data_IF_560533092865
#
_entry.id   IF_560533092865
#
_cell.length_a   1.000
_cell.length_b   1.000
_cell.length_c   1.000
_cell.angle_alpha   90.00
_cell.angle_beta   90.00
_cell.angle_gamma   90.00
#
_symmetry.space_group_name_H-M   'P 1'
#
loop_
_entity.id
_entity.type
_entity.pdbx_description
1 polymer ?
#
# COMPACT_ATOMS: atom_id res chain seq x y z
N UNK A 1 -16.60 -24.73 -45.75
CA UNK A 1 -16.90 -23.57 -44.72
C UNK A 1 -16.25 -24.24 -43.43
N UNK A 2 -15.31 -23.60 -43.30
CA UNK A 2 -13.66 -24.11 -41.93
C UNK A 2 -14.78 -23.22 -41.04
N UNK A 3 -15.31 -24.06 -39.68
CA UNK A 3 -15.67 -23.43 -38.75
C UNK A 3 -14.26 -23.28 -37.80
N UNK A 4 -13.20 -22.35 -38.67
CA UNK A 4 -12.09 -22.38 -37.79
C UNK A 4 -12.40 -21.39 -36.42
N UNK A 5 -12.21 -21.88 -35.26
CA UNK A 5 -12.62 -21.10 -34.23
C UNK A 5 -12.32 -19.67 -34.42
N UNK A 6 -13.09 -18.59 -34.46
CA UNK A 6 -13.19 -17.27 -33.93
C UNK A 6 -13.32 -17.17 -32.57
N UNK A 7 -12.48 -17.36 -31.87
CA UNK A 7 -11.80 -16.81 -30.53
C UNK A 7 -12.07 -15.77 -30.57
N UNK A 8 -13.47 -15.22 -30.27
CA UNK A 8 -13.83 -13.42 -30.08
C UNK A 8 -12.84 -13.18 -28.71
N UNK A 9 -11.98 -12.30 -29.37
CA UNK A 9 -10.62 -11.98 -27.90
C UNK A 9 -11.85 -10.84 -27.10
N UNK A 10 -11.87 -11.22 -26.44
CA UNK A 10 -13.04 -11.25 -25.28
C UNK A 10 -12.00 -10.65 -23.90
N UNK A 11 -12.16 -9.49 -23.42
CA UNK A 11 -11.25 -8.86 -22.44
C UNK A 11 -12.26 -8.64 -20.94
N UNK A 12 -11.99 -9.26 -19.73
CA UNK A 12 -13.04 -9.78 -18.77
C UNK A 12 -12.52 -8.43 -18.21
N UNK A 13 -13.57 -7.82 -17.69
CA UNK A 13 -13.32 -6.19 -16.82
C UNK A 13 -14.11 -6.17 -15.34
N UNK A 14 -13.53 -5.60 -13.99
CA UNK A 14 -14.49 -5.11 -13.57
C UNK A 14 -14.38 -3.59 -13.30
N UNK A 15 -15.55 -3.16 -13.12
CA UNK A 15 -15.76 -1.21 -12.57
C UNK A 15 -16.27 -0.61 -11.72
N UNK A 16 -16.28 -0.31 -11.25
CA UNK A 16 -17.22 0.79 -10.31
C UNK A 16 -17.78 1.34 -11.02
N UNK A 17 -19.52 1.23 -11.02
CA UNK A 17 -20.60 1.88 -11.00
C UNK A 17 -21.08 3.33 -10.65
N UNK A 18 -19.90 4.14 -9.81
CA UNK A 18 -20.23 4.95 -9.15
C UNK A 18 -20.77 6.46 -9.81
N UNK A 19 -22.21 6.18 -9.54
CA UNK A 19 -23.21 7.23 -10.10
C UNK A 19 -24.36 7.40 -9.99
N UNK A 20 -25.21 7.76 -8.85
CA UNK A 20 -26.19 7.77 -8.53
C UNK A 20 -26.99 6.69 -7.93
N UNK A 21 -26.97 6.49 -6.05
CA UNK A 21 -27.74 6.20 -5.40
C UNK A 21 -28.19 4.73 -5.35
N UNK A 22 -28.52 4.63 -3.81
CA UNK A 22 -29.13 3.49 -3.25
C UNK A 22 -29.49 1.85 -4.37
N UNK A 23 -28.64 1.58 -5.14
CA UNK A 23 -28.30 0.28 -5.76
C UNK A 23 -27.37 -0.16 -5.04
N UNK A 24 -27.66 -1.87 -5.10
CA UNK A 24 -26.73 -2.99 -3.83
C UNK A 24 -25.58 -3.29 -4.54
N UNK A 25 -25.81 -3.06 -6.06
CA UNK A 25 -24.34 -3.40 -6.90
C UNK A 25 -23.50 -2.30 -7.14
N UNK A 26 -22.42 -1.68 -6.98
CA UNK A 26 -21.40 -0.53 -6.62
C UNK A 26 -20.20 -0.89 -7.96
N UNK A 27 -20.49 -2.33 -7.97
CA UNK A 27 -19.43 -2.81 -9.48
C UNK A 27 -20.50 -3.69 -10.51
N UNK A 28 -19.52 -3.91 -11.73
CA UNK A 28 -20.15 -4.85 -12.98
C UNK A 28 -18.73 -5.37 -13.06
N UNK A 29 -19.04 -6.48 -13.64
CA UNK A 29 -17.94 -7.55 -14.12
C UNK A 29 -18.70 -7.90 -15.40
N UNK A 30 -17.88 -8.30 -16.27
CA UNK A 30 -17.99 -8.66 -17.52
C UNK A 30 -17.15 -8.66 -19.17
N UNK A 31 -17.23 -8.92 -19.70
CA UNK A 31 -16.73 -9.25 -21.42
C UNK A 31 -16.11 -8.01 -22.05
N UNK A 32 -15.26 -7.28 -22.58
CA UNK A 32 -15.08 -6.30 -23.76
C UNK A 32 -14.61 -7.03 -25.09
N UNK A 33 -15.59 -7.18 -25.83
CA UNK A 33 -14.69 -6.91 -27.50
C UNK A 33 -13.66 -6.26 -27.75
N UNK A 34 -13.45 -6.52 -29.27
CA UNK A 34 -11.71 -6.03 -29.85
C UNK A 34 -12.48 -4.45 -29.98
N UNK A 35 -12.92 -4.02 -30.09
CA UNK A 35 -13.61 -2.40 -30.26
C UNK A 35 -14.12 -1.88 -28.49
N UNK A 36 -13.57 -2.51 -27.64
CA UNK A 36 -13.56 -2.27 -26.26
C UNK A 36 -15.43 -2.08 -25.80
N UNK A 37 -15.90 -2.67 -26.37
CA UNK A 37 -17.74 -2.27 -25.85
C UNK A 37 -17.58 -3.50 -25.64
N UNK A 38 -18.97 -3.71 -24.62
CA UNK A 38 -19.35 -4.59 -23.29
C UNK A 38 -19.92 -5.54 -24.58
N UNK A 39 -19.36 -6.88 -24.20
CA UNK A 39 -19.80 -8.23 -24.85
C UNK A 39 -20.61 -9.05 -24.04
N UNK A 40 -21.94 -9.37 -24.15
CA UNK A 40 -22.90 -10.03 -23.57
C UNK A 40 -23.34 -9.00 -22.36
N UNK A 41 -24.55 -10.37 -21.06
CA UNK A 41 -24.70 -9.55 -20.20
C UNK A 41 -23.73 -9.20 -19.06
N UNK A 42 -23.34 -8.11 -18.70
CA UNK A 42 -22.66 -7.82 -17.27
C UNK A 42 -23.49 -8.37 -16.23
N UNK A 43 -22.59 -8.82 -15.46
CA UNK A 43 -23.23 -9.51 -13.95
C UNK A 43 -23.04 -8.04 -13.17
N UNK A 44 -24.05 -7.73 -11.94
CA UNK A 44 -23.67 -6.59 -10.76
C UNK A 44 -22.92 -7.50 -9.56
N UNK A 45 -22.16 -6.62 -8.98
CA UNK A 45 -21.27 -7.16 -8.43
C UNK A 45 -21.51 -6.37 -6.70
N UNK A 46 -21.46 -6.89 -5.88
CA UNK A 46 -21.83 -5.86 -4.53
C UNK A 46 -20.18 -5.33 -4.04
N UNK A 47 -20.07 -4.49 -3.09
CA UNK A 47 -18.44 -3.66 -2.66
C UNK A 47 -18.40 -5.66 -1.66
N UNK A 48 -18.93 -5.92 -1.20
CA UNK A 48 -18.88 -7.03 0.03
C UNK A 48 -17.86 -8.17 -0.98
N UNK A 49 -18.58 -8.49 -1.99
CA UNK A 49 -17.86 -9.43 -2.88
C UNK A 49 -16.93 -9.55 -4.18
N UNK A 50 -16.22 -7.85 -4.18
CA UNK A 50 -15.55 -7.47 -4.68
C UNK A 50 -14.27 -7.77 -4.00
N UNK A 51 -14.46 -7.21 -2.36
CA UNK A 51 -13.59 -7.00 -1.41
C UNK A 51 -13.42 -8.49 -0.99
N UNK A 52 -14.27 -9.29 -0.70
CA UNK A 52 -13.56 -10.30 -0.49
C UNK A 52 -12.87 -11.59 -1.71
N UNK A 53 -13.12 -11.15 -2.80
CA UNK A 53 -12.37 -11.67 -3.99
C UNK A 53 -11.07 -10.96 -4.29
N UNK A 54 -10.60 -9.42 -4.09
CA UNK A 54 -9.79 -9.02 -3.93
C UNK A 54 -8.57 -9.32 -2.62
N UNK A 55 -9.17 -8.85 -1.93
CA UNK A 55 -8.71 -9.67 -0.65
C UNK A 55 -8.21 -11.29 0.17
N UNK A 56 -9.10 -11.75 -0.53
CA UNK A 56 -8.98 -13.22 0.26
C UNK A 56 -7.46 -14.14 -0.74
N UNK A 57 -6.94 -13.32 -2.36
CA UNK A 57 -6.11 -13.60 -2.90
C UNK A 57 -4.63 -12.75 -2.48
N UNK A 58 -5.01 -11.81 -1.72
CA UNK A 58 -3.96 -10.68 -1.93
C UNK A 58 -3.26 -10.30 -1.00
N UNK A 59 -2.14 -10.73 -0.37
CA UNK A 59 -0.91 -10.80 0.72
C UNK A 59 -0.77 -8.79 0.53
N UNK A 60 -0.78 -8.56 2.00
CA UNK A 60 -0.58 -6.81 2.68
C UNK A 60 1.14 -7.14 3.15
N UNK A 61 1.81 -6.34 2.93
CA UNK A 61 2.68 -5.83 3.16
C UNK A 61 2.94 -4.40 3.96
N UNK A 62 4.21 -4.02 4.59
CA UNK A 62 4.13 -2.66 5.00
C UNK A 62 5.40 -1.80 4.65
N UNK A 63 4.97 -0.72 4.17
CA UNK A 63 5.81 0.30 3.66
C UNK A 63 5.99 1.42 4.58
N UNK A 64 7.10 1.61 4.90
CA UNK A 64 7.56 2.90 5.59
C UNK A 64 8.23 4.08 4.96
N UNK A 65 7.57 5.21 4.67
CA UNK A 65 8.59 6.22 4.37
C UNK A 65 9.67 6.91 5.15
N UNK A 66 10.12 7.80 4.46
CA UNK A 66 11.78 8.40 5.44
C UNK A 66 11.33 9.53 6.07
N UNK A 67 9.90 10.24 5.96
CA UNK A 67 8.88 10.96 7.33
C UNK A 67 8.91 9.56 8.25
N UNK A 68 9.25 8.48 8.09
CA UNK A 68 8.55 7.81 9.28
C UNK A 68 6.67 7.35 9.18
N UNK A 69 6.25 7.63 8.21
CA UNK A 69 4.53 7.35 7.69
C UNK A 69 4.11 5.89 7.54
N UNK A 70 3.56 4.81 8.21
CA UNK A 70 3.63 3.61 7.41
C UNK A 70 2.34 3.29 6.55
N UNK A 71 2.46 2.11 5.94
CA UNK A 71 1.02 2.90 4.89
C UNK A 71 1.05 0.74 4.68
N UNK A 72 -0.15 0.07 4.73
CA UNK A 72 -0.32 -0.98 3.85
C UNK A 72 -0.09 -1.17 2.88
N UNK A 73 0.68 -2.00 2.29
CA UNK A 73 0.90 -1.93 0.91
C UNK A 73 0.51 -3.67 0.14
N UNK A 74 -0.35 -3.32 -0.60
CA UNK A 74 -0.58 -4.53 -1.13
C UNK A 74 1.11 -5.36 -2.01
N UNK A 75 1.15 -6.63 -1.80
CA UNK A 75 2.24 -7.33 -2.22
C UNK A 75 2.56 -7.53 -3.46
N UNK A 76 3.29 -7.21 -4.53
CA UNK A 76 3.58 -7.58 -5.89
C UNK A 76 2.55 -6.74 -6.86
N UNK A 77 2.51 -5.37 -6.03
CA UNK A 77 1.99 -4.35 -6.76
C UNK A 77 2.46 -3.61 -7.91
N UNK A 78 2.36 -3.20 -9.22
CA UNK A 78 2.93 -2.18 -10.05
C UNK A 78 3.14 -1.39 -9.48
N UNK A 79 4.61 -0.54 -9.20
CA UNK A 79 4.86 0.70 -8.71
C UNK A 79 3.85 1.95 -9.47
N UNK A 80 3.88 1.91 -10.42
CA UNK A 80 2.59 3.14 -11.27
C UNK A 80 1.52 3.07 -10.32
N UNK A 81 1.04 1.86 -10.08
CA UNK A 81 -0.48 1.86 -9.53
C UNK A 81 -0.22 1.77 -7.95
N UNK A 82 0.92 1.64 -7.29
CA UNK A 82 1.05 2.19 -5.81
C UNK A 82 1.20 3.73 -5.85
N UNK A 83 2.14 4.56 -6.79
CA UNK A 83 2.00 6.04 -7.08
C UNK A 83 0.59 6.54 -7.41
N UNK A 84 -0.28 5.88 -8.30
CA UNK A 84 -1.29 6.63 -7.78
C UNK A 84 -1.94 6.18 -7.01
N UNK A 85 -2.79 5.32 -6.17
CA UNK A 85 -2.95 5.21 -5.11
C UNK A 85 -2.32 6.15 -4.14
N UNK A 86 -1.12 6.34 -3.77
CA UNK A 86 -0.76 7.51 -3.14
C UNK A 86 -1.16 8.61 -3.30
N UNK A 87 -0.79 9.37 -4.52
CA UNK A 87 -1.60 10.52 -4.80
C UNK A 87 -2.82 10.37 -5.27
N UNK A 88 -4.00 9.63 -4.53
CA UNK A 88 -5.20 10.10 -4.56
C UNK A 88 -5.42 9.47 -3.47
N UNK A 89 -4.92 9.51 -2.39
CA UNK A 89 -4.86 9.49 -1.01
C UNK A 89 -5.87 8.23 -0.73
N UNK A 90 -5.47 6.79 -1.39
CA UNK A 90 -6.52 5.59 -0.89
C UNK A 90 -5.89 4.75 -0.23
N UNK A 91 -4.35 5.06 0.32
CA UNK A 91 -3.80 4.12 0.90
C UNK A 91 -3.94 4.94 2.42
N UNK A 92 -4.16 4.32 3.52
CA UNK A 92 -3.93 5.00 5.23
C UNK A 92 -2.53 5.23 5.32
N UNK A 93 -1.96 6.26 5.73
CA UNK A 93 -0.68 6.66 6.76
C UNK A 93 -1.16 6.66 7.83
N UNK A 94 -0.32 6.19 9.14
CA UNK A 94 0.00 6.18 10.25
C UNK A 94 1.56 6.89 10.82
N UNK A 95 1.81 7.85 11.02
CA UNK A 95 2.83 7.93 11.75
C UNK A 95 3.35 6.80 13.03
N UNK A 96 4.68 6.21 12.81
CA UNK A 96 5.34 5.26 13.08
C UNK A 96 4.88 5.37 15.33
N UNK A 97 5.14 6.68 15.67
CA UNK A 97 4.84 6.50 17.25
C UNK A 97 3.18 6.77 17.10
N UNK A 98 2.43 7.07 16.54
CA UNK A 98 0.89 6.94 16.97
C UNK A 98 0.76 5.21 17.03
N UNK A 99 1.66 4.34 15.42
CA UNK A 99 1.28 3.58 15.57
C UNK A 99 1.87 2.44 17.15
N UNK A 100 2.75 3.16 17.36
CA UNK A 100 3.56 2.63 18.51
C UNK A 100 2.15 2.67 20.13
N UNK A 101 1.89 3.94 19.76
CA UNK A 101 0.77 4.11 21.53
C UNK A 101 -0.29 3.08 20.91
N UNK A 102 -0.98 3.15 19.39
CA UNK A 102 -2.08 1.85 19.52
C UNK A 102 -1.77 0.43 19.57
N UNK A 103 -0.40 0.15 19.54
CA UNK A 103 -0.03 -1.13 20.04
C UNK A 103 0.00 -1.14 21.46
N UNK A 104 0.24 -0.52 22.15
CA UNK A 104 0.98 -0.91 23.46
C UNK A 104 -0.93 -0.35 23.77
N UNK A 105 -2.01 0.34 23.31
CA UNK A 105 -3.10 0.72 23.75
C UNK A 105 -4.30 -0.22 23.72
N UNK A 106 -3.78 -1.82 22.82
CA UNK A 106 -4.52 -2.95 22.44
C UNK A 106 -4.19 -4.07 23.52
N UNK A 107 -3.11 -3.65 23.96
CA UNK A 107 -2.64 -4.96 24.98
C UNK A 107 -3.46 -5.01 26.31
N UNK A 108 -4.15 -4.06 26.69
CA UNK A 108 -4.76 -3.87 28.27
C UNK A 108 -5.46 -5.16 28.27
N UNK A 109 -5.60 -6.14 27.73
CA UNK A 109 -6.33 -7.35 28.06
C UNK A 109 -5.07 -8.64 28.56
N UNK A 110 -4.16 -8.42 28.08
CA UNK A 110 -2.33 -9.40 28.59
C UNK A 110 -2.49 -8.99 29.92
N UNK A 111 -1.68 -10.42 30.71
CA UNK A 111 -1.15 -9.89 31.65
C UNK A 111 -0.36 -9.24 31.88
N UNK A 112 0.39 -8.72 33.19
CA UNK A 112 1.30 -7.84 33.70
C UNK A 112 3.31 -8.65 33.02
N UNK A 113 3.27 -9.51 33.41
CA UNK A 113 4.56 -10.22 32.98
C UNK A 113 5.04 -10.47 31.28
N UNK A 114 3.73 -10.78 30.74
CA UNK A 114 3.64 -10.71 29.29
C UNK A 114 3.74 -9.30 28.45
N UNK A 115 3.02 -8.59 28.91
CA UNK A 115 2.88 -7.22 28.49
C UNK A 115 4.50 -6.78 28.53
N UNK A 116 5.25 -7.21 29.91
CA UNK A 116 6.50 -6.29 30.19
C UNK A 116 7.17 -7.01 28.94
N UNK A 117 7.27 -8.23 28.65
CA UNK A 117 8.51 -9.06 28.35
C UNK A 117 8.02 -8.73 26.41
N UNK A 118 6.92 -8.59 25.81
CA UNK A 118 6.38 -7.90 24.89
C UNK A 118 6.85 -6.23 24.33
N UNK A 119 6.91 -5.47 25.06
CA UNK A 119 6.82 -4.10 25.45
C UNK A 119 8.83 -4.03 25.32
N UNK A 120 9.28 -4.97 26.12
CA UNK A 120 11.19 -5.25 26.21
C UNK A 120 11.50 -5.80 24.47
N UNK A 121 10.89 -6.41 23.72
CA UNK A 121 11.26 -7.02 23.03
C UNK A 121 11.09 -5.66 21.39
N UNK A 122 9.57 -4.75 21.99
CA UNK A 122 9.26 -3.84 21.04
C UNK A 122 10.33 -2.75 21.15
N UNK A 123 10.85 -2.25 22.36
CA UNK A 123 12.02 -1.33 22.88
C UNK A 123 13.00 -1.89 22.28
N UNK A 124 13.65 -2.82 22.00
CA UNK A 124 15.07 -3.86 21.66
C UNK A 124 14.75 -2.89 19.77
N UNK A 125 13.83 -3.59 19.68
CA UNK A 125 13.71 -2.97 18.04
C UNK A 125 13.32 -2.00 17.53
N UNK A 126 12.97 -0.84 18.31
CA UNK A 126 12.71 0.46 18.18
C UNK A 126 14.17 0.94 18.39
N UNK A 127 15.19 0.85 19.22
CA UNK A 127 16.81 1.10 19.42
C UNK A 127 17.20 1.03 18.22
N UNK A 128 17.35 -0.61 17.71
CA UNK A 128 17.50 -0.84 16.77
C UNK A 128 17.38 0.22 15.51
N UNK A 129 16.19 0.40 15.01
CA UNK A 129 15.81 0.93 14.22
C UNK A 129 16.51 2.64 14.36
N UNK A 130 16.06 3.32 15.63
CA UNK A 130 16.65 4.70 15.79
C UNK A 130 17.88 4.90 15.71
N UNK A 131 19.07 3.97 15.77
CA UNK A 131 20.38 3.85 16.18
C UNK A 131 20.21 3.78 14.03
N UNK A 132 20.01 3.20 13.05
CA UNK A 132 20.02 3.45 11.89
C UNK A 132 19.74 4.49 11.52
N UNK A 133 18.81 4.84 12.16
CA UNK A 133 18.19 6.71 11.48
C UNK A 133 19.27 7.56 12.17
N UNK A 134 19.51 7.57 12.38
CA UNK A 134 20.99 8.47 13.18
C UNK A 134 22.07 8.29 12.84
N UNK A 135 22.42 7.20 12.28
CA UNK A 135 24.26 6.64 11.59
C UNK A 135 23.86 7.59 10.42
N UNK A 136 22.60 7.00 10.03
CA UNK A 136 22.41 7.47 8.19
C UNK A 136 22.30 9.03 8.49
N UNK A 137 21.56 9.81 9.09
CA UNK A 137 21.56 11.48 9.16
C UNK A 137 22.59 11.69 9.62
N UNK A 138 23.74 10.98 10.01
CA UNK A 138 24.96 11.58 10.19
C UNK A 138 25.73 11.83 9.19
N UNK A 139 25.99 10.17 8.51
CA UNK A 139 26.50 10.29 7.04
C UNK A 139 26.65 11.00 6.05
N UNK A 140 25.12 11.07 6.04
CA UNK A 140 24.18 12.40 4.86
C UNK A 140 24.91 13.97 5.82
N UNK A 141 25.08 14.01 6.88
CA UNK A 141 25.78 15.75 7.20
C UNK A 141 27.27 15.70 6.92
N UNK A 142 27.95 14.52 7.27
CA UNK A 142 29.36 14.30 6.65
C UNK A 142 29.61 15.13 5.47
N UNK A 143 28.70 14.02 4.40
CA UNK A 143 28.83 14.42 2.82
C UNK A 143 28.29 15.80 2.44
N UNK A 144 27.67 16.39 2.91
CA UNK A 144 26.78 17.60 2.92
C UNK A 144 28.08 18.68 3.77
N UNK A 145 28.79 18.28 4.46
CA UNK A 145 30.35 18.95 4.80
C UNK A 145 31.24 19.18 3.91
N UNK A 146 31.26 18.24 3.35
CA UNK A 146 32.32 17.91 3.03
C UNK A 146 32.60 18.45 1.01
N UNK A 147 31.37 18.48 0.86
CA UNK A 147 31.24 18.96 -0.42
C UNK A 147 31.30 20.77 -0.27
N UNK A 148 30.49 21.04 0.77
CA UNK A 148 30.46 22.69 0.96
C UNK A 148 32.50 23.11 1.19
N UNK A 149 32.81 22.56 1.65
CA UNK A 149 34.49 22.63 1.92
C UNK A 149 35.10 22.74 0.38
N UNK A 150 34.88 21.71 -0.24
CA UNK A 150 35.14 21.41 -1.46
C UNK A 150 34.52 22.63 -2.86
N UNK A 151 33.77 23.10 -2.50
CA UNK A 151 33.18 24.24 -3.34
C UNK A 151 33.90 25.90 -3.16
N UNK A 152 34.03 26.05 -1.51
CA UNK A 152 34.55 26.89 -1.09
C UNK A 152 36.73 26.93 -1.22
N UNK A 153 36.82 25.76 -1.68
CA UNK A 153 38.47 25.45 -2.13
C UNK A 153 39.02 25.98 -3.94
N UNK A 154 38.27 25.59 -4.03
CA UNK A 154 38.38 25.94 -5.89
C UNK A 154 37.94 27.34 -6.51
N UNK A 155 37.83 28.46 -5.65
CA UNK A 155 37.72 29.58 -5.69
C UNK A 155 39.07 30.84 -5.49
N UNK A 156 40.41 30.15 -5.29
CA UNK A 156 41.37 30.83 -4.70
C UNK A 156 42.50 30.04 -6.18
#
# INVERSE_FOLDING_TARGET
MNNEDRKADLEPFIESIRGNGNDSAEYIAGFRDAQGEIAGPVVPLSAEVVQRAVFSGQLFTVMCDMAGEISPCPAGIVEDLLDTMFGDGRLATQPIDELVEEAIGMSVNETADTMIADLEIMRDRLKRALMRVEDTAQALRTIKQVRRSSSAGNLN
#
